data_IF_769108363051
#
_entry.id   IF_769108363051
#
_cell.length_a   1.000
_cell.length_b   1.000
_cell.length_c   1.000
_cell.angle_alpha   90.00
_cell.angle_beta   90.00
_cell.angle_gamma   90.00
#
_symmetry.space_group_name_H-M   'P 1'
#
loop_
_entity.id
_entity.type
_entity.pdbx_description
1 polymer ?
#
# COMPACT_ATOMS: atom_id res chain seq x y z
N UNK A 1 28.74 -0.14 -11.67
CA UNK A 1 27.72 -1.56 -12.43
C UNK A 1 26.46 -1.32 -12.18
N UNK A 2 25.70 -0.07 -11.95
CA UNK A 2 24.51 0.15 -11.28
C UNK A 2 23.33 -0.63 -11.93
N UNK A 3 23.11 -2.23 -10.70
CA UNK A 3 21.82 -2.69 -11.12
C UNK A 3 21.02 -1.77 -10.55
N UNK A 4 19.85 -1.27 -11.66
CA UNK A 4 18.91 -0.64 -11.12
C UNK A 4 17.75 -1.81 -11.47
N UNK A 5 17.63 -2.29 -10.13
CA UNK A 5 16.33 -3.44 -8.94
C UNK A 5 15.36 -2.78 -9.98
N UNK A 6 15.58 -3.49 -11.95
CA UNK A 6 13.46 -2.49 -12.29
C UNK A 6 12.63 -3.16 -11.50
N UNK A 7 11.33 -3.00 -10.93
CA UNK A 7 10.43 -3.36 -10.48
C UNK A 7 10.10 -4.22 -11.51
N UNK A 8 9.30 -5.15 -11.61
CA UNK A 8 8.27 -6.10 -12.29
C UNK A 8 7.76 -5.29 -12.63
N UNK A 9 7.27 -5.17 -13.91
CA UNK A 9 5.69 -4.54 -14.16
C UNK A 9 4.31 -4.62 -13.35
N UNK A 10 4.08 -6.37 -13.20
CA UNK A 10 3.24 -6.18 -12.55
C UNK A 10 3.24 -6.64 -10.88
N UNK A 11 4.64 -5.98 -10.64
CA UNK A 11 4.48 -6.06 -8.78
C UNK A 11 3.66 -5.36 -8.46
N UNK A 12 3.09 -3.93 -8.46
CA UNK A 12 2.49 -3.46 -7.66
C UNK A 12 0.61 -3.93 -7.83
N UNK A 13 0.08 -4.83 -9.07
CA UNK A 13 -0.66 -5.14 -8.98
C UNK A 13 -1.00 -6.44 -8.28
N UNK A 14 0.47 -6.96 -7.79
CA UNK A 14 0.39 -8.64 -7.36
C UNK A 14 0.19 -7.83 -5.75
N UNK A 15 1.02 -7.03 -5.64
CA UNK A 15 0.71 -6.25 -4.04
C UNK A 15 -0.49 -6.07 -3.94
N UNK A 16 -1.04 -5.36 -4.90
CA UNK A 16 -2.43 -5.16 -4.04
C UNK A 16 -3.42 -6.14 -4.03
N UNK A 17 -3.45 -7.46 -4.90
CA UNK A 17 -4.27 -8.23 -4.67
C UNK A 17 -3.35 -9.32 -3.38
N UNK A 18 -2.16 -9.20 -3.22
CA UNK A 18 -1.91 -9.52 -1.78
C UNK A 18 -2.58 -8.86 -0.92
N UNK A 19 -2.51 -7.49 -0.33
CA UNK A 19 -2.87 -6.86 0.25
C UNK A 19 -4.15 -6.51 0.49
N UNK A 20 -5.48 -6.93 -0.50
CA UNK A 20 -6.64 -7.25 -0.52
C UNK A 20 -7.08 -8.40 0.02
N UNK A 21 -6.18 -9.58 -0.01
CA UNK A 21 -6.57 -10.90 0.26
C UNK A 21 -6.26 -10.91 1.73
N UNK A 22 -4.89 -10.49 2.20
CA UNK A 22 -4.83 -10.71 4.01
C UNK A 22 -5.38 -9.56 4.48
N UNK A 23 -6.02 -8.51 3.87
CA UNK A 23 -7.05 -7.51 5.06
C UNK A 23 -8.70 -7.92 4.93
N UNK A 24 -8.90 -8.87 3.82
CA UNK A 24 -9.83 -9.56 3.79
C UNK A 24 -9.88 -11.19 4.34
N UNK A 25 -8.84 -11.38 4.79
CA UNK A 25 -8.72 -12.89 5.62
C UNK A 25 -8.82 -12.36 7.46
N UNK A 26 -7.87 -10.76 7.72
CA UNK A 26 -7.73 -10.26 8.86
C UNK A 26 -9.29 -9.88 9.29
N UNK A 27 -10.00 -9.48 8.13
CA UNK A 27 -11.47 -8.95 8.59
C UNK A 27 -12.82 -10.43 8.84
N UNK A 28 -12.23 -11.21 8.54
CA UNK A 28 -12.90 -12.45 8.53
C UNK A 28 -12.30 -13.83 9.88
N UNK A 29 -11.16 -13.26 10.68
CA UNK A 29 -10.79 -14.15 11.54
C UNK A 29 -10.49 -13.24 12.65
N UNK A 30 -10.92 -13.48 13.95
CA UNK A 30 -10.82 -12.86 15.26
C UNK A 30 -9.40 -13.36 15.82
N UNK A 31 -8.61 -13.76 15.29
CA UNK A 31 -7.89 -14.68 15.30
C UNK A 31 -6.18 -14.12 15.62
N UNK A 32 -6.23 -13.24 14.25
CA UNK A 32 -4.92 -12.23 14.45
C UNK A 32 -4.90 -11.00 14.78
N UNK A 33 -4.62 -10.52 16.14
CA UNK A 33 -3.94 -8.83 15.95
C UNK A 33 -3.55 -8.26 15.05
N UNK A 34 -4.50 -7.40 14.62
CA UNK A 34 -4.64 -6.55 13.51
C UNK A 34 -3.04 -5.90 13.43
N UNK A 35 -2.22 -5.54 14.66
CA UNK A 35 -1.09 -5.10 14.91
C UNK A 35 0.21 -5.15 13.78
N UNK A 36 0.53 -6.01 13.80
CA UNK A 36 1.45 -6.85 12.75
C UNK A 36 1.21 -6.65 11.45
N UNK A 37 0.43 -6.46 11.07
CA UNK A 37 -0.15 -6.50 9.48
C UNK A 37 -0.90 -5.12 9.05
N UNK A 38 -1.05 -4.47 10.08
CA UNK A 38 -1.03 -2.68 10.21
C UNK A 38 0.61 -2.23 9.78
N UNK A 39 1.05 -2.85 10.76
CA UNK A 39 3.13 -2.59 10.67
C UNK A 39 3.27 -2.45 9.21
N UNK A 40 3.33 -3.91 8.82
CA UNK A 40 3.22 -4.29 7.10
C UNK A 40 2.81 -3.57 6.17
N UNK A 41 1.53 -2.89 6.40
CA UNK A 41 0.91 -2.04 5.50
C UNK A 41 1.16 -0.32 5.45
N UNK A 42 1.78 -0.55 6.35
CA UNK A 42 2.56 1.38 6.84
C UNK A 42 3.56 1.10 5.71
N UNK A 43 5.01 0.17 6.42
CA UNK A 43 6.25 -0.04 5.15
C UNK A 43 5.51 -0.08 3.85
N UNK A 44 4.69 -0.91 3.68
CA UNK A 44 4.28 -0.84 2.14
C UNK A 44 3.53 0.69 1.80
N UNK A 45 2.69 1.50 2.19
CA UNK A 45 2.61 2.67 1.71
C UNK A 45 3.80 3.76 1.68
N UNK A 46 4.77 4.06 2.61
CA UNK A 46 6.11 4.15 2.39
C UNK A 46 6.54 3.80 1.06
N UNK A 47 7.09 2.53 0.94
CA UNK A 47 7.05 2.33 -0.23
C UNK A 47 6.32 2.91 -1.29
N UNK A 48 5.19 2.33 -1.61
CA UNK A 48 4.33 3.25 -2.59
C UNK A 48 4.40 4.40 -3.20
N UNK A 49 4.11 5.44 -1.89
CA UNK A 49 4.36 6.86 -2.20
C UNK A 49 5.71 7.28 -2.71
N UNK A 50 6.75 6.55 -2.67
CA UNK A 50 8.38 6.85 -3.33
C UNK A 50 8.49 6.07 -4.35
N UNK A 51 8.26 4.88 -4.53
CA UNK A 51 8.17 4.15 -5.63
C UNK A 51 7.07 3.92 -6.85
N UNK A 52 5.98 4.18 -6.51
CA UNK A 52 4.81 3.54 -7.52
C UNK A 52 4.23 5.22 -7.90
N UNK A 53 3.87 5.02 -9.01
CA UNK A 53 2.87 6.28 -10.03
C UNK A 53 1.69 5.76 -9.67
N UNK A 54 0.94 5.07 -9.09
CA UNK A 54 -0.30 4.17 -9.24
C UNK A 54 -0.58 5.16 -7.65
N UNK A 55 -1.62 6.20 -8.01
CA UNK A 55 -2.44 5.92 -6.70
C UNK A 55 -3.35 5.08 -6.26
N UNK A 56 -3.62 4.53 -7.22
CA UNK A 56 -5.27 3.58 -6.55
C UNK A 56 -4.40 2.02 -5.88
N UNK A 57 -2.74 1.68 -6.04
CA UNK A 57 -2.24 1.06 -4.84
C UNK A 57 -2.15 1.78 -4.07
N UNK A 58 -1.31 2.84 -3.70
CA UNK A 58 -1.77 3.85 -2.31
C UNK A 58 -2.81 3.66 -1.58
N UNK A 59 -3.68 3.77 -2.61
CA UNK A 59 -5.29 4.15 -2.00
C UNK A 59 -5.47 2.49 -1.51
N UNK A 60 -5.52 1.91 -2.06
CA UNK A 60 -5.68 0.07 -1.58
C UNK A 60 -5.06 -0.55 -0.35
N UNK A 61 -3.42 0.28 -0.05
CA UNK A 61 -2.96 -0.13 1.69
C UNK A 61 -3.53 0.93 2.17
N UNK A 62 -3.78 2.20 1.74
CA UNK A 62 -4.25 3.07 3.05
C UNK A 62 -5.68 3.07 3.58
N UNK A 63 -6.29 2.25 2.43
CA UNK A 63 -7.57 1.92 2.85
C UNK A 63 -7.58 0.47 3.77
N UNK A 64 -6.50 -0.48 3.51
CA UNK A 64 -6.66 -1.36 4.54
C UNK A 64 -6.33 -1.45 5.67
N UNK A 65 -5.44 -0.69 5.83
CA UNK A 65 -4.83 0.30 7.07
C UNK A 65 -6.15 0.83 7.73
N UNK A 66 -6.95 1.21 6.92
CA UNK A 66 -8.05 1.96 7.85
C UNK A 66 -9.34 0.80 8.22
N UNK A 67 -9.33 0.00 7.45
CA UNK A 67 -10.37 -1.15 7.57
C UNK A 67 -9.53 -2.02 9.36
N UNK A 68 -8.47 -1.98 9.25
CA UNK A 68 -7.86 -2.22 10.39
C UNK A 68 -7.97 -1.80 11.56
N UNK A 69 -8.38 -0.36 11.36
CA UNK A 69 -8.41 0.50 12.54
C UNK A 69 -7.00 1.27 12.64
N UNK A 70 -6.62 1.78 11.88
CA UNK A 70 -5.57 2.30 11.57
C UNK A 70 -5.73 3.38 10.86
N UNK A 71 -6.36 4.61 11.19
CA UNK A 71 -6.73 5.69 10.72
C UNK A 71 -5.60 7.04 10.64
N UNK A 72 -4.06 6.41 10.78
CA UNK A 72 -2.82 7.68 10.75
C UNK A 72 -2.34 7.85 9.35
N UNK A 73 -2.28 9.08 9.35
CA UNK A 73 -1.72 9.72 8.08
C UNK A 73 -0.28 9.47 7.50
N UNK A 74 0.30 8.32 6.54
CA UNK A 74 1.15 8.10 6.28
C UNK A 74 1.72 9.31 5.16
N UNK A 75 2.83 10.09 5.19
CA UNK A 75 3.89 10.59 4.41
C UNK A 75 3.15 11.93 4.17
N UNK A 76 3.86 12.56 3.23
CA UNK A 76 2.97 13.94 3.14
C UNK A 76 1.37 14.18 2.42
N UNK A 77 0.97 14.85 3.04
CA UNK A 77 -0.80 15.31 2.44
C UNK A 77 -0.31 15.54 1.08
N UNK A 78 0.12 15.76 0.52
CA UNK A 78 0.45 16.61 -1.07
C UNK A 78 1.97 15.96 -1.98
N UNK A 79 1.73 14.60 -2.38
CA UNK A 79 2.20 14.75 -3.23
C UNK A 79 1.21 14.69 -4.68
N UNK A 80 1.38 15.96 -5.26
CA UNK A 80 0.34 15.88 -5.89
C UNK A 80 0.76 15.09 -6.92
N UNK A 81 -0.48 14.16 -7.33
CA UNK A 81 -0.30 13.73 -8.82
C UNK A 81 -0.59 14.56 -9.58
N UNK A 82 0.29 15.18 -10.22
CA UNK A 82 0.25 16.42 -11.04
C UNK A 82 -0.45 15.78 -12.39
N UNK A 83 -1.78 16.08 -12.72
CA UNK A 83 -2.64 15.94 -13.66
C UNK A 83 -1.92 16.79 -15.14
N UNK A 84 -0.58 16.17 -15.61
CA UNK A 84 -0.23 16.75 -16.84
C UNK A 84 -0.31 15.50 -17.96
N UNK A 85 -1.37 14.91 -18.10
CA UNK A 85 -1.16 14.97 -19.56
C UNK A 85 -3.00 14.20 -20.12
N UNK A 86 -3.69 15.46 -20.53
CA UNK A 86 -4.88 15.08 -20.90
C UNK A 86 -4.17 15.99 -22.57
#
# INVERSE_FOLDING_TARGET
MNQQMQIPENFWAELERTVSSKVGDALNTDEVPHELLISYLRDLEVMARTACHSRQTVQIIASGRSLLGDRQVIGPKDCAFSYAHL
#
